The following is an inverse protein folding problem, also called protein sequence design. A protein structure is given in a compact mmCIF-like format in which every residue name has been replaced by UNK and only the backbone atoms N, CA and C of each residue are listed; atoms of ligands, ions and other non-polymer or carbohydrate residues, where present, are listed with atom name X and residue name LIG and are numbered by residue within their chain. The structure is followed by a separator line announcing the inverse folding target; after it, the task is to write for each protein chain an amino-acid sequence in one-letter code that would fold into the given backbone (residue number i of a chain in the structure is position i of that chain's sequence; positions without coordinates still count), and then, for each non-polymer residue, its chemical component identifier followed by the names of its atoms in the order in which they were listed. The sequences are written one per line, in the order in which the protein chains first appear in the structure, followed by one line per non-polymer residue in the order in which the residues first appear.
data_IF_830187444641
#
_entry.id   IF_830187444641
#
_cell.length_a   1.000
_cell.length_b   1.000
_cell.length_c   1.000
_cell.angle_alpha   90.00
_cell.angle_beta   90.00
_cell.angle_gamma   90.00
#
_symmetry.space_group_name_H-M   'P 1'
#
loop_
_entity.id
_entity.type
_entity.pdbx_description
1 polymer ?
#
# COMPACT_ATOMS: atom_id res chain seq x y z
N UNK A 1 -13.07 2.98 2.46
CA UNK A 1 -12.67 3.42 1.28
C UNK A 1 -11.78 4.77 1.66
N UNK A 2 -11.47 5.30 3.09
CA UNK A 2 -10.81 6.30 3.09
C UNK A 2 -9.27 6.19 3.96
N UNK A 3 -9.28 4.75 4.32
CA UNK A 3 -7.75 3.76 4.79
C UNK A 3 -7.02 4.06 3.61
N UNK A 4 -7.87 3.04 2.71
CA UNK A 4 -7.30 2.52 1.14
C UNK A 4 -6.93 3.88 0.38
N UNK A 5 -8.02 5.17 0.73
CA UNK A 5 -7.47 6.26 0.17
C UNK A 5 -5.79 6.61 0.49
N UNK A 6 -5.75 6.61 1.89
CA UNK A 6 -4.24 6.82 2.52
C UNK A 6 -3.31 6.19 2.45
N UNK A 7 -3.69 5.16 2.18
CA UNK A 7 -2.43 3.71 2.02
C UNK A 7 -1.94 3.91 0.33
N UNK A 8 -3.34 4.36 -0.14
CA UNK A 8 -2.56 4.54 -1.65
C UNK A 8 -1.95 6.14 -1.99
N UNK A 9 -1.94 6.69 -1.41
CA UNK A 9 -1.48 8.02 -1.27
C UNK A 9 -2.06 8.99 -2.32
N UNK A 10 -3.55 8.84 -2.38
CA UNK A 10 -4.95 9.42 -3.56
C UNK A 10 -4.69 11.36 -2.63
N UNK A 11 -4.64 12.07 -3.68
CA UNK A 11 -4.52 13.62 -3.46
C UNK A 11 -6.11 13.53 -2.27
N UNK A 12 -5.80 14.43 -1.39
CA UNK A 12 -7.33 14.52 -0.18
C UNK A 12 -8.09 15.09 -1.26
N UNK A 13 -7.67 16.17 -1.88
CA UNK A 13 -8.65 16.64 -3.05
C UNK A 13 -9.81 15.77 -4.05
N UNK A 14 -9.03 14.77 -4.44
CA UNK A 14 -9.35 14.15 -5.73
C UNK A 14 -10.51 13.42 -5.27
N UNK A 15 -11.62 13.95 -6.37
CA UNK A 15 -12.79 12.56 -6.73
C UNK A 15 -12.66 11.26 -7.20
N UNK A 16 -13.12 10.01 -6.67
CA UNK A 16 -12.87 9.06 -7.48
C UNK A 16 -13.93 8.63 -7.89
N UNK A 17 -14.28 7.84 -8.90
CA UNK A 17 -15.22 6.28 -8.71
C UNK A 17 -15.47 5.64 -7.55
N UNK A 18 -16.46 5.21 -7.78
CA UNK A 18 -16.54 4.11 -6.52
C UNK A 18 -17.92 2.78 -7.59
N UNK A 19 -16.90 1.54 -8.04
CA UNK A 19 -17.41 0.47 -8.17
C UNK A 19 -18.25 -0.26 -7.24
N UNK A 20 -19.13 -0.74 -6.79
CA UNK A 20 -19.41 -1.88 -5.86
C UNK A 20 -20.21 -3.02 -6.77
N UNK A 21 -18.79 -3.99 -6.93
CA UNK A 21 -19.20 -5.30 -7.66
C UNK A 21 -19.99 -6.55 -6.84
N UNK A 22 -20.98 -7.11 -6.97
CA UNK A 22 -21.57 -8.94 -6.71
C UNK A 22 -22.07 -7.93 -5.57
N UNK A 23 -23.30 -6.97 -5.16
CA UNK A 23 -24.29 -6.37 -4.32
C UNK A 23 -25.24 -7.26 -4.02
N UNK A 24 -26.06 -7.76 -2.99
CA UNK A 24 -26.78 -8.49 -3.24
C UNK A 24 -28.43 -6.46 -3.37
N UNK A 25 -29.50 -6.74 -3.65
CA UNK A 25 -30.55 -6.33 -3.33
C UNK A 25 -30.52 -5.25 -2.53
N UNK A 26 -30.40 -5.93 -1.16
CA UNK A 26 -30.56 -5.51 0.15
C UNK A 26 -29.47 -4.02 0.22
N UNK A 27 -28.74 -4.54 0.11
CA UNK A 27 -26.86 -3.99 0.35
C UNK A 27 -27.03 -2.54 -0.98
N UNK A 28 -27.47 -3.07 -2.13
CA UNK A 28 -28.20 -1.85 -3.33
C UNK A 28 -29.14 -1.10 -2.60
N UNK A 29 -30.37 -0.92 -2.19
CA UNK A 29 -30.67 -0.02 -1.43
C UNK A 29 -30.54 0.74 -0.35
N UNK A 30 -29.81 -0.10 0.99
CA UNK A 30 -28.87 1.05 2.00
C UNK A 30 -28.43 1.55 1.25
N UNK A 31 -27.58 1.26 0.16
CA UNK A 31 -26.38 2.49 -0.51
C UNK A 31 -27.15 3.42 -1.19
N UNK A 32 -27.90 3.29 -1.65
CA UNK A 32 -29.02 4.72 -2.10
C UNK A 32 -29.61 5.31 -1.29
N UNK A 33 -30.34 5.00 -0.34
CA UNK A 33 -31.13 5.57 0.78
C UNK A 33 -29.69 6.74 1.33
N UNK A 34 -28.53 6.21 1.36
CA UNK A 34 -27.20 6.78 2.05
C UNK A 34 -26.07 7.19 1.00
N UNK A 35 -26.60 7.31 -0.31
CA UNK A 35 -25.57 7.92 -1.33
C UNK A 35 -25.04 9.05 -1.48
N UNK A 36 -25.62 10.20 -0.87
CA UNK A 36 -25.19 11.85 -1.39
C UNK A 36 -24.16 11.95 -0.25
N UNK A 37 -24.73 11.44 1.54
CA UNK A 37 -23.74 10.82 2.67
C UNK A 37 -22.39 10.48 1.97
N UNK A 38 -22.23 9.06 1.99
CA UNK A 38 -21.62 8.73 1.02
C UNK A 38 -20.07 9.13 0.38
N UNK A 39 -21.09 9.56 -0.79
CA UNK A 39 -20.31 10.42 -1.81
C UNK A 39 -19.64 11.71 -1.48
N UNK A 40 -20.05 12.22 -0.38
CA UNK A 40 -19.61 13.66 0.29
C UNK A 40 -18.48 13.18 1.47
N UNK A 41 -18.45 12.01 2.11
CA UNK A 41 -17.40 11.00 3.12
C UNK A 41 -16.70 10.83 2.51
N UNK A 42 -16.63 9.97 1.29
CA UNK A 42 -15.64 8.79 0.67
C UNK A 42 -15.13 10.02 -0.42
N UNK A 43 -15.15 11.61 -0.53
CA UNK A 43 -15.14 11.82 -1.88
C UNK A 43 -15.43 11.46 -3.20
N UNK A 44 -16.48 10.80 -3.64
CA UNK A 44 -16.70 10.13 -4.31
C UNK A 44 -17.13 10.76 -5.88
N UNK A 45 -16.70 10.86 -6.85
CA UNK A 45 -17.27 11.33 -8.23
C UNK A 45 -18.83 10.66 -8.54
N UNK A 46 -17.97 9.50 -8.37
CA UNK A 46 -19.98 8.25 -9.07
C UNK A 46 -19.76 7.32 -7.92
N UNK A 47 -20.96 6.54 -8.09
CA UNK A 47 -21.26 5.32 -7.51
C UNK A 47 -21.66 4.56 -8.71
N UNK A 48 -21.30 3.21 -8.52
CA UNK A 48 -22.17 2.10 -9.77
C UNK A 48 -21.58 0.85 -9.02
N UNK A 49 -22.75 0.30 -9.76
CA UNK A 49 -23.16 -1.46 -9.40
C UNK A 49 -22.87 -2.08 -10.54
N UNK A 50 -21.54 -2.60 -10.52
CA UNK A 50 -21.39 -3.98 -11.32
C UNK A 50 -21.17 -5.07 -11.15
N UNK A 51 -21.35 -6.79 -11.63
CA UNK A 51 -21.38 -8.15 -11.52
C UNK A 51 -19.91 -8.20 -10.95
N UNK A 52 -19.16 -7.72 -11.31
CA UNK A 52 -17.76 -7.75 -11.09
C UNK A 52 -16.78 -6.54 -10.81
N UNK A 53 -15.22 -6.69 -10.22
CA UNK A 53 -14.71 -5.71 -9.64
C UNK A 53 -13.90 -4.90 -11.21
N UNK A 54 -13.81 -3.76 -11.66
CA UNK A 54 -12.95 -3.26 -12.45
C UNK A 54 -11.25 -3.92 -12.24
N UNK A 55 -10.68 -4.27 -13.59
CA UNK A 55 -9.54 -5.01 -13.39
C UNK A 55 -8.39 -3.27 -12.91
N UNK A 56 -7.66 -3.61 -12.38
CA UNK A 56 -6.80 -2.95 -11.77
C UNK A 56 -7.29 -1.70 -10.51
N UNK A 57 -8.45 -2.01 -9.89
CA UNK A 57 -9.06 -1.38 -8.91
C UNK A 57 -8.51 -1.90 -7.79
N UNK A 58 -8.41 -1.09 -6.69
CA UNK A 58 -8.52 -1.67 -5.66
C UNK A 58 -9.53 -1.96 -4.49
N UNK A 59 -9.34 -3.10 -3.99
CA UNK A 59 -10.86 -4.13 -3.86
C UNK A 59 -10.54 -3.95 -2.22
N UNK A 60 -11.95 -3.97 -1.81
CA UNK A 60 -12.68 -3.58 -0.19
C UNK A 60 -13.41 -4.55 -0.08
N UNK A 61 -12.95 -5.93 0.43
CA UNK A 61 -13.95 -6.85 0.66
C UNK A 61 -15.00 -6.85 1.70
N UNK A 62 -16.14 -6.79 1.06
CA UNK A 62 -17.29 -6.81 2.49
C UNK A 62 -18.28 -7.52 2.49
N UNK A 63 -18.97 -7.71 3.66
CA UNK A 63 -20.04 -9.01 3.77
C UNK A 63 -20.97 -9.26 2.65
N UNK A 64 -21.52 -8.08 1.90
CA UNK A 64 -22.67 -8.05 1.03
C UNK A 64 -21.95 -7.59 -0.37
N UNK A 65 -20.76 -7.67 -0.66
CA UNK A 65 -20.09 -7.59 -2.01
C UNK A 65 -19.03 -7.14 -2.04
N UNK A 66 -17.98 -6.24 -3.15
CA UNK A 66 -16.94 -6.17 -3.28
C UNK A 66 -16.74 -4.55 -3.30
N UNK A 67 -16.32 -3.72 -2.56
CA UNK A 67 -16.55 -2.26 -3.20
C UNK A 67 -15.00 -1.56 -3.90
N UNK A 68 -14.83 -1.37 -4.82
CA UNK A 68 -13.64 -1.46 -5.67
C UNK A 68 -13.42 0.39 -6.00
N UNK A 69 -12.35 0.53 -5.91
CA UNK A 69 -11.67 1.91 -6.52
C UNK A 69 -10.98 1.93 -7.90
N UNK A 70 -11.48 2.36 -8.83
CA UNK A 70 -10.62 2.82 -9.84
C UNK A 70 -9.79 3.63 -9.63
N UNK A 71 -8.33 3.84 -9.35
CA UNK A 71 -7.32 4.84 -8.90
C UNK A 71 -6.93 4.65 -10.22
N UNK A 72 -7.07 4.47 -12.10
CA UNK A 72 -6.03 5.20 -12.69
C UNK A 72 -6.63 6.38 -12.82
N UNK A 73 -5.63 7.04 -13.29
CA UNK A 73 -5.53 8.66 -13.71
C UNK A 73 -5.47 9.60 -12.77
N UNK A 74 -6.12 9.21 -10.94
CA UNK A 74 -5.81 9.80 -10.01
C UNK A 74 -4.50 9.53 -9.29
N UNK A 75 -4.15 8.51 -9.09
CA UNK A 75 -2.47 8.00 -8.59
C UNK A 75 -1.61 7.64 -9.52
N UNK A 76 -0.48 8.00 -10.01
CA UNK A 76 0.56 7.65 -11.27
C UNK A 76 0.70 6.60 -10.28
N UNK A 77 0.33 5.36 -10.46
CA UNK A 77 0.60 3.97 -9.58
C UNK A 77 2.13 3.73 -10.35
N UNK A 78 1.77 4.15 -11.49
CA UNK A 78 3.65 3.42 -12.23
C UNK A 78 4.79 4.29 -11.69
N UNK A 79 4.68 5.51 -11.24
CA UNK A 79 5.59 6.14 -10.67
C UNK A 79 5.91 6.36 -9.50
N UNK A 80 4.54 5.49 -8.50
CA UNK A 80 4.62 5.14 -7.58
C UNK A 80 5.42 3.81 -7.21
N UNK A 81 5.17 2.92 -7.42
CA UNK A 81 5.99 1.80 -8.08
C UNK A 81 7.10 1.96 -8.32
N UNK A 82 7.70 2.75 -9.15
CA UNK A 82 9.40 2.94 -9.94
C UNK A 82 9.68 3.47 -8.26
N UNK A 83 8.75 4.11 -7.68
CA UNK A 83 9.89 4.79 -6.38
C UNK A 83 10.02 4.03 -5.30
N UNK A 84 8.66 3.04 -5.15
CA UNK A 84 9.01 2.08 -4.03
C UNK A 84 10.02 1.37 -4.12
N UNK A 85 9.92 0.58 -5.66
CA UNK A 85 11.33 -0.04 -6.05
C UNK A 85 12.81 0.54 -6.03
N UNK A 86 12.71 1.60 -6.21
CA UNK A 86 14.18 2.74 -5.99
C UNK A 86 14.69 2.51 -4.84
N UNK A 87 13.89 2.83 -3.94
CA UNK A 87 13.66 3.28 -1.99
C UNK A 87 13.86 1.55 -1.48
N UNK A 88 13.61 0.47 -1.66
CA UNK A 88 13.93 -0.78 -1.09
C UNK A 88 14.98 -1.37 -1.83
N UNK A 89 15.18 -0.85 -3.08
CA UNK A 89 16.42 -1.23 -4.02
C UNK A 89 17.92 -0.55 -3.09
N UNK A 90 17.98 0.59 -2.92
CA UNK A 90 18.77 1.53 -1.69
C UNK A 90 18.96 1.31 -0.78
N UNK A 91 17.58 0.64 -0.28
CA UNK A 91 17.65 -0.09 1.33
C UNK A 91 18.39 -1.47 1.22
N UNK A 92 18.35 -2.33 0.32
CA UNK A 92 18.88 -3.46 0.19
C UNK A 92 20.46 -3.10 0.18
N UNK A 93 20.82 -2.20 -0.70
CA UNK A 93 22.25 -2.09 -0.93
C UNK A 93 23.31 -1.38 0.39
N UNK A 94 21.82 -0.58 1.45
CA UNK A 94 22.87 -0.35 2.70
C UNK A 94 23.01 -1.43 3.35
N UNK A 95 21.77 -2.32 3.42
CA UNK A 95 21.49 -3.79 4.90
C UNK A 95 22.62 -4.69 4.12
N UNK A 96 23.20 -4.89 2.25
CA UNK A 96 24.14 -5.73 1.89
C UNK A 96 25.39 -5.21 2.53
N UNK A 97 25.76 -3.72 2.45
CA UNK A 97 26.88 -3.18 3.59
C UNK A 97 27.11 -3.85 4.99
N UNK A 98 26.16 -3.96 5.26
CA UNK A 98 26.17 -4.32 6.90
C UNK A 98 26.16 -5.03 7.16
N UNK A 99 25.51 -6.35 6.21
CA UNK A 99 25.52 -7.82 6.32
C UNK A 99 27.17 -8.17 5.87
N UNK A 100 27.84 -7.61 5.17
CA UNK A 100 29.19 -7.78 4.59
C UNK A 100 30.19 -7.72 5.64
N UNK A 101 30.08 -6.47 6.69
CA UNK A 101 30.63 -5.83 7.83
C UNK A 101 30.77 -7.09 8.93
N UNK A 102 29.23 -7.45 9.06
CA UNK A 102 29.09 -8.66 9.92
C UNK A 102 29.51 -9.86 9.65
N UNK A 103 29.69 -10.42 8.48
CA UNK A 103 30.37 -11.73 8.16
C UNK A 103 31.78 -11.46 8.26
N UNK A 104 32.38 -10.54 8.15
CA UNK A 104 34.02 -10.31 8.69
C UNK A 104 34.13 -10.79 9.94
N UNK A 105 35.05 -12.44 9.55
CA UNK A 105 35.17 -12.66 10.88
C UNK A 105 36.44 -11.47 11.83
N UNK A 106 37.70 -10.87 10.67
CA UNK A 106 38.25 -10.11 11.40
C UNK A 106 37.97 -8.38 11.70
N UNK A 107 36.46 -7.94 11.40
CA UNK A 107 35.98 -7.51 11.88
C UNK A 107 35.34 -7.35 13.50
N UNK A 108 34.49 -8.21 13.36
CA UNK A 108 34.16 -9.53 14.40
C UNK A 108 34.90 -9.35 16.13
N UNK A 109 36.14 -10.05 15.56
CA UNK A 109 37.16 -9.65 16.71
C UNK A 109 37.63 -8.88 17.05
N UNK A 110 37.78 -7.53 15.89
CA UNK A 110 38.43 -6.37 16.40
C UNK A 110 37.78 -5.04 16.84
N UNK A 111 36.54 -5.38 16.33
CA UNK A 111 35.24 -4.08 17.01
C UNK A 111 34.56 -4.75 18.17
N UNK A 112 34.45 -3.27 19.09
CA UNK A 112 33.94 -2.99 19.92
C UNK A 112 32.67 -3.79 19.94
N UNK A 113 32.41 -4.70 21.12
CA UNK A 113 31.21 -4.85 21.36
C UNK A 113 29.49 -4.27 20.65
N UNK A 114 29.64 -2.74 21.43
CA UNK A 114 28.71 -1.94 21.06
C UNK A 114 28.79 -1.19 19.51
N UNK A 115 29.98 -1.94 19.21
CA UNK A 115 29.73 -1.44 17.32
C UNK A 115 28.91 -2.74 16.69
N UNK A 116 29.59 -3.66 17.00
CA UNK A 116 28.70 -5.18 16.63
C UNK A 116 27.59 -4.84 16.66
N UNK A 117 26.94 -4.67 18.05
CA UNK A 117 25.29 -4.90 18.40
C UNK A 117 24.64 -3.47 17.60
N UNK A 118 25.19 -2.15 17.43
CA UNK A 118 24.93 -1.32 16.80
C UNK A 118 24.39 -1.70 15.11
N UNK A 119 25.24 -2.56 15.19
CA UNK A 119 25.43 -2.74 13.34
C UNK A 119 24.57 -4.03 13.52
N UNK A 120 24.39 -5.18 13.93
CA UNK A 120 23.00 -5.56 14.08
C UNK A 120 21.81 -5.21 14.37
N UNK A 121 21.54 -4.33 15.49
CA UNK A 121 20.17 -3.44 15.31
C UNK A 121 19.72 -2.98 14.14
N UNK A 122 20.68 -1.83 13.50
CA UNK A 122 20.78 -1.09 11.97
C UNK A 122 20.72 -2.09 11.23
N UNK A 123 20.97 -3.79 11.09
CA UNK A 123 20.51 -4.84 10.04
C UNK A 123 19.02 -5.03 10.02
N UNK A 124 18.31 -5.44 11.46
CA UNK A 124 17.21 -5.31 11.97
C UNK A 124 16.09 -4.79 11.46
N UNK A 125 16.26 -3.35 11.61
CA UNK A 125 15.36 -2.23 11.65
C UNK A 125 15.62 -2.20 10.12
N UNK A 126 16.68 -2.37 9.04
CA UNK A 126 16.57 -1.73 7.64
C UNK A 126 15.55 -3.17 7.10
N UNK A 127 15.80 -4.16 7.29
CA UNK A 127 15.21 -5.79 6.79
C UNK A 127 13.70 -5.38 7.40
N UNK A 128 13.34 -4.53 8.55
CA UNK A 128 11.76 -4.60 8.80
C UNK A 128 11.28 -3.32 7.61
N UNK A 129 12.31 -2.12 7.48
CA UNK A 129 11.96 -1.12 6.62
C UNK A 129 11.64 -1.58 5.90
N UNK A 130 12.34 -2.32 4.89
CA UNK A 130 12.44 -3.44 3.25
C UNK A 130 11.00 -4.18 3.17
N UNK A 131 10.51 -4.54 4.53
CA UNK A 131 9.46 -6.03 4.16
C UNK A 131 8.36 -4.94 4.43
N UNK A 132 8.03 -3.02 4.84
CA UNK A 132 6.99 -2.65 4.81
C UNK A 132 7.19 -2.28 3.11
N UNK A 133 7.97 -1.62 2.75
CA UNK A 133 8.09 -1.27 1.51
C UNK A 133 7.84 -2.43 0.85
N UNK A 134 7.90 -3.56 0.15
CA UNK A 134 7.21 -4.61 -0.30
C UNK A 134 5.87 -4.61 -0.37
N UNK A 135 5.63 -4.79 0.97
CA UNK A 135 4.34 -5.02 0.94
C UNK A 135 3.35 -3.76 0.33
N UNK A 136 3.59 -2.80 1.10
CA UNK A 136 3.32 -1.37 0.28
C UNK A 136 3.71 -1.40 -1.46
N UNK A 137 4.99 -1.85 -2.41
CA UNK A 137 4.69 -2.32 -3.77
C UNK A 137 3.58 -3.53 -4.00
N UNK A 138 3.94 -4.51 -3.12
CA UNK A 138 2.52 -5.69 -3.31
C UNK A 138 1.14 -5.28 -3.81
N UNK A 139 0.60 -4.20 -2.84
CA UNK A 139 -0.75 -3.51 -2.60
C UNK A 139 -0.90 -2.61 -3.63
N UNK A 140 -0.06 -2.25 -4.40
CA UNK A 140 0.00 -1.27 -5.75
C UNK A 140 0.04 -2.02 -6.66
N UNK A 141 0.73 -2.69 -6.96
CA UNK A 141 0.88 -3.80 -8.25
C UNK A 141 -0.02 -4.86 -8.65
N UNK A 142 -0.83 -5.48 -7.32
CA UNK A 142 -2.17 -6.28 -7.91
C UNK A 142 -3.51 -5.86 -8.34
#
# INVERSE_FOLDING_TARGET
VRSVRSEMNVPAGAKIPLVIAGASRAAKGRLADHLETIKRLARLETLSFEPAPPRGAVQIVLDDGIAALPLAGVVDLKAEAERLQREIAKAEGENKKIEVKLANAAFLAKAPTEVVEENKERLADGQSAIKKLEAALKRIAS
#
